data_IF_404881109830
#
_entry.id   IF_404881109830
#
_cell.length_a   1.000
_cell.length_b   1.000
_cell.length_c   1.000
_cell.angle_alpha   90.00
_cell.angle_beta   90.00
_cell.angle_gamma   90.00
#
_symmetry.space_group_name_H-M   'P 1'
#
loop_
_entity.id
_entity.type
_entity.pdbx_description
1 polymer ?
#
# COMPACT_ATOMS: atom_id res chain seq x y z
N UNK A 1 -9.39 8.25 -10.41
CA UNK A 1 -10.42 8.50 -9.39
C UNK A 1 -11.27 6.97 -9.63
N UNK A 2 -11.79 6.51 -9.06
CA UNK A 2 -12.32 5.47 -8.60
C UNK A 2 -14.13 5.48 -7.88
N UNK A 3 -14.93 4.70 -8.02
CA UNK A 3 -15.76 4.61 -7.42
C UNK A 3 -15.89 3.61 -6.23
N UNK A 4 -16.78 4.29 -5.57
CA UNK A 4 -16.93 3.56 -4.22
C UNK A 4 -17.00 2.07 -4.22
N UNK A 5 -18.26 1.90 -4.67
CA UNK A 5 -19.02 0.95 -5.60
C UNK A 5 -18.12 -0.69 -6.03
N UNK A 6 -17.43 0.42 -6.65
CA UNK A 6 -16.09 -0.90 -7.35
C UNK A 6 -14.92 -1.45 -6.64
N UNK A 7 -14.70 -0.90 -5.51
CA UNK A 7 -13.60 -1.10 -4.40
C UNK A 7 -14.52 -2.15 -3.70
N UNK A 8 -12.75 -2.85 -3.55
CA UNK A 8 -12.68 -4.24 -2.53
C UNK A 8 -11.71 -4.49 -1.66
N UNK A 9 -12.01 -5.15 -0.40
CA UNK A 9 -10.76 -5.47 0.22
C UNK A 9 -9.63 -5.81 -0.23
N UNK A 10 -8.81 -5.14 0.50
CA UNK A 10 -7.01 -5.08 -0.25
C UNK A 10 -6.59 -3.68 -1.15
N UNK A 11 -8.32 -3.41 -1.93
CA UNK A 11 -7.48 -2.31 -2.53
C UNK A 11 -6.91 -0.95 -1.62
N UNK A 12 -6.54 -0.09 -2.79
CA UNK A 12 -5.50 0.89 -1.92
C UNK A 12 -6.28 2.76 -2.33
N UNK A 13 -6.68 2.94 -1.70
CA UNK A 13 -7.10 4.71 -1.91
C UNK A 13 -6.55 5.66 -1.21
N UNK A 14 -6.69 7.05 -2.08
CA UNK A 14 -5.89 7.94 -0.97
C UNK A 14 -6.97 8.44 0.46
N UNK A 15 -6.81 8.69 1.53
CA UNK A 15 -7.48 9.40 2.17
C UNK A 15 -6.61 10.00 3.11
N UNK A 16 -7.38 11.71 3.69
CA UNK A 16 -6.18 12.35 4.46
C UNK A 16 -5.04 12.47 4.27
N UNK A 17 -4.72 12.57 3.12
CA UNK A 17 -3.48 12.92 1.94
C UNK A 17 -2.49 11.90 2.21
N UNK A 18 -2.92 10.87 2.69
CA UNK A 18 -1.91 9.21 2.62
C UNK A 18 -2.68 8.46 1.65
N UNK A 19 -2.10 7.34 1.18
CA UNK A 19 -2.25 6.06 0.43
C UNK A 19 -2.82 5.66 1.55
N UNK A 20 -4.29 5.01 1.92
CA UNK A 20 -4.70 4.24 2.65
C UNK A 20 -5.10 2.34 1.99
N UNK A 21 -4.86 1.18 3.25
CA UNK A 21 -5.54 0.01 2.72
C UNK A 21 -6.82 -0.19 3.06
N UNK A 22 -7.86 -0.90 1.91
CA UNK A 22 -8.67 -1.20 2.61
C UNK A 22 -8.84 -2.68 3.38
N UNK A 23 -8.91 -2.50 4.88
CA UNK A 23 -9.45 -3.60 5.49
C UNK A 23 -10.69 -4.72 5.37
N UNK A 24 -11.90 -3.44 5.17
CA UNK A 24 -12.87 -4.11 5.19
C UNK A 24 -13.79 -3.24 4.04
N UNK A 25 -15.27 -3.84 3.88
CA UNK A 25 -16.12 -3.06 2.84
C UNK A 25 -17.49 -3.90 3.07
N UNK A 26 -18.38 -3.09 3.28
CA UNK A 26 -19.95 -3.37 3.78
C UNK A 26 -20.78 -2.47 2.72
N UNK A 27 -21.45 -2.70 1.63
CA UNK A 27 -22.67 -2.14 1.37
C UNK A 27 -23.60 -2.22 1.97
N UNK A 28 -23.91 -0.97 1.49
CA UNK A 28 -25.76 -1.25 2.97
C UNK A 28 -26.68 -0.16 1.55
N UNK A 29 -28.03 -0.82 0.97
CA UNK A 29 -28.24 0.46 0.22
C UNK A 29 -27.65 0.89 -1.23
N UNK A 30 -27.70 2.39 -0.63
CA UNK A 30 -27.54 3.34 -1.59
C UNK A 30 -25.86 4.04 -1.03
N UNK A 31 -25.66 3.41 0.11
CA UNK A 31 -23.88 3.86 0.60
C UNK A 31 -23.34 2.14 1.22
N UNK A 32 -21.94 2.70 1.36
CA UNK A 32 -20.95 2.03 1.62
C UNK A 32 -20.26 2.42 2.42
N UNK A 33 -19.81 1.29 3.25
CA UNK A 33 -19.06 1.86 4.80
C UNK A 33 -18.07 0.71 4.50
N UNK A 34 -16.34 1.64 3.99
CA UNK A 34 -15.31 1.34 4.11
C UNK A 34 -14.13 1.51 5.81
N UNK A 35 -13.70 0.31 5.77
CA UNK A 35 -12.71 0.23 7.22
C UNK A 35 -11.40 0.80 6.26
N UNK A 36 -10.41 1.38 6.28
CA UNK A 36 -9.37 1.75 5.75
C UNK A 36 -8.33 2.35 6.54
N UNK A 37 -7.05 1.37 6.62
CA UNK A 37 -5.41 2.09 7.19
C UNK A 37 -4.53 2.71 6.14
N UNK A 38 -4.35 3.97 7.19
CA UNK A 38 -3.16 4.57 6.18
C UNK A 38 -2.08 3.52 6.22
N UNK A 39 -1.25 3.88 4.97
CA UNK A 39 0.23 2.94 4.70
C UNK A 39 1.26 3.16 5.33
N UNK A 40 1.23 5.06 5.46
CA UNK A 40 2.28 5.40 6.41
C UNK A 40 2.13 5.12 7.91
N UNK A 41 0.79 6.36 8.38
CA UNK A 41 0.58 6.14 9.72
C UNK A 41 0.03 5.41 10.64
N UNK A 42 -0.42 4.24 10.10
CA UNK A 42 -0.83 3.54 10.30
C UNK A 42 -2.45 3.75 11.22
N UNK A 43 -2.98 4.65 10.84
CA UNK A 43 -3.96 5.26 11.48
C UNK A 43 -5.29 4.34 10.86
N UNK A 44 -6.50 4.07 11.80
CA UNK A 44 -7.49 3.44 10.81
C UNK A 44 -8.42 4.68 10.82
N UNK A 45 -9.64 4.64 9.73
CA UNK A 45 -10.83 5.19 9.24
C UNK A 45 -11.70 4.57 8.84
N UNK A 46 -12.63 5.30 9.35
CA UNK A 46 -14.17 4.22 8.74
C UNK A 46 -14.90 5.65 7.99
N UNK A 47 -14.77 5.56 6.71
CA UNK A 47 -15.87 6.24 6.01
C UNK A 47 -17.53 5.17 5.48
N UNK A 48 -18.05 6.49 5.29
CA UNK A 48 -19.60 5.87 5.41
C UNK A 48 -19.97 6.69 3.73
N UNK A 49 -20.01 6.42 3.35
CA UNK A 49 -20.47 7.39 1.96
C UNK A 49 -21.30 6.77 0.82
N UNK A 50 -21.86 7.94 -0.33
CA UNK A 50 -22.55 7.04 -1.28
C UNK A 50 -21.86 5.96 -1.92
N UNK A 51 -22.36 5.19 -2.54
CA UNK A 51 -21.76 4.35 -3.50
C UNK A 51 -21.26 4.44 -4.50
N UNK A 52 -21.85 6.02 -5.37
CA UNK A 52 -21.22 6.69 -6.35
C UNK A 52 -20.64 7.40 -6.14
N UNK A 53 -19.90 8.06 -4.84
CA UNK A 53 -18.95 8.79 -5.16
C UNK A 53 -17.62 8.37 -5.49
N UNK A 54 -17.00 9.24 -5.96
CA UNK A 54 -15.36 8.28 -5.95
C UNK A 54 -14.26 9.04 -5.18
N UNK A 55 -13.46 8.07 -5.00
CA UNK A 55 -12.78 8.31 -4.48
C UNK A 55 -10.86 8.76 -5.41
N UNK A 56 -10.06 9.39 -4.63
CA UNK A 56 -8.44 9.22 -5.27
C UNK A 56 -7.85 7.99 -5.24
N UNK A 57 -6.99 7.46 -5.80
CA UNK A 57 -5.85 6.54 -6.45
C UNK A 57 -4.59 6.71 -6.90
N UNK A 58 -4.10 8.22 -7.15
CA UNK A 58 -3.30 8.74 -7.74
C UNK A 58 -1.92 8.31 -6.24
N UNK A 59 -1.39 7.62 -6.29
CA UNK A 59 -0.14 6.73 -5.63
C UNK A 59 0.70 5.90 -6.68
N UNK A 60 1.99 5.96 -7.08
CA UNK A 60 2.86 5.14 -7.70
C UNK A 60 2.73 3.82 -6.75
N UNK A 61 1.62 2.48 -7.36
CA UNK A 61 2.23 0.87 -6.48
C UNK A 61 3.42 0.79 -7.61
N UNK A 62 4.50 0.50 -7.41
CA UNK A 62 5.82 -1.02 -8.28
C UNK A 62 6.16 -1.98 -7.76
N UNK A 63 6.48 -2.55 -8.05
CA UNK A 63 7.59 -3.35 -7.96
C UNK A 63 8.95 -3.26 -7.95
N UNK A 64 9.60 -3.64 -6.68
CA UNK A 64 11.13 -3.38 -6.69
C UNK A 64 12.08 -4.58 -6.25
N UNK A 65 13.24 -4.46 -6.26
CA UNK A 65 14.16 -5.65 -5.60
C UNK A 65 14.63 -4.57 -4.43
N UNK A 66 14.47 -5.41 -3.47
CA UNK A 66 15.10 -5.05 -2.30
C UNK A 66 16.58 -5.18 -2.33
N UNK A 67 17.19 -4.37 -2.06
CA UNK A 67 19.13 -3.85 -2.29
C UNK A 67 19.90 -4.12 -1.16
N UNK A 68 19.17 -3.41 0.08
CA UNK A 68 19.84 -3.37 1.46
C UNK A 68 18.54 -3.14 2.36
N UNK A 69 18.86 -3.86 3.88
CA UNK A 69 18.10 -3.87 5.05
C UNK A 69 19.12 -3.45 5.89
N UNK A 70 18.01 -1.61 6.85
CA UNK A 70 19.10 -1.44 7.43
C UNK A 70 17.76 -1.14 8.94
N UNK A 71 18.17 -0.65 10.06
CA UNK A 71 17.38 -1.32 10.95
C UNK A 71 16.24 -0.12 11.42
N UNK A 72 15.82 0.29 10.19
CA UNK A 72 14.81 1.25 10.32
C UNK A 72 14.15 1.60 8.33
N UNK A 73 15.02 1.72 7.67
CA UNK A 73 14.96 1.77 5.98
C UNK A 73 15.11 0.47 5.16
N UNK A 74 14.59 0.42 4.05
CA UNK A 74 15.41 -0.70 3.24
C UNK A 74 15.70 0.41 1.72
N UNK A 75 16.97 -0.17 1.11
CA UNK A 75 17.14 0.39 0.38
C UNK A 75 16.26 -0.13 -1.22
N UNK A 76 15.61 -0.29 -1.79
CA UNK A 76 14.45 -0.93 -3.23
C UNK A 76 15.17 -0.05 -4.62
N UNK A 77 15.23 -0.75 -5.73
CA UNK A 77 15.39 -0.25 -6.83
C UNK A 77 13.74 -0.78 -7.34
N UNK A 78 13.19 0.17 -8.32
CA UNK A 78 12.06 -0.11 -8.54
C UNK A 78 12.31 -0.91 -10.28
N UNK A 79 11.90 -2.15 -10.52
CA UNK A 79 11.94 -3.03 -11.92
C UNK A 79 11.90 -2.30 -13.06
N UNK A 80 11.08 -1.11 -13.06
CA UNK A 80 10.48 -0.40 -14.41
C UNK A 80 11.40 0.71 -15.01
N UNK A 81 11.21 1.40 -13.56
CA UNK A 81 12.22 2.85 -13.71
C UNK A 81 13.86 2.38 -13.66
N UNK A 82 14.05 1.43 -12.60
CA UNK A 82 15.59 1.36 -12.15
C UNK A 82 15.51 2.55 -11.06
N UNK A 83 14.91 3.59 -10.80
CA UNK A 83 15.06 4.30 -9.96
C UNK A 83 15.14 3.81 -8.72
N UNK A 84 16.71 4.09 -7.38
CA UNK A 84 16.51 3.92 -6.37
C UNK A 84 15.79 4.80 -5.10
N UNK A 85 14.96 4.34 -4.46
CA UNK A 85 14.79 4.61 -3.34
C UNK A 85 14.59 4.11 -2.10
N UNK A 86 14.88 5.12 -1.21
CA UNK A 86 14.33 4.53 0.70
C UNK A 86 13.44 4.48 1.26
N UNK A 87 13.43 3.20 1.26
CA UNK A 87 11.53 3.03 1.90
C UNK A 87 11.56 2.65 3.28
N UNK A 88 10.32 2.91 4.06
CA UNK A 88 9.96 2.80 4.52
C UNK A 88 9.72 1.41 5.04
N UNK A 89 9.47 0.22 6.17
CA UNK A 89 8.93 -1.10 5.97
C UNK A 89 8.18 -1.29 7.66
N UNK A 90 7.32 -2.08 7.68
CA UNK A 90 6.87 -2.87 8.73
C UNK A 90 7.96 -4.51 8.82
N UNK A 91 8.74 -4.23 10.65
CA UNK A 91 9.71 -5.19 10.64
C UNK A 91 9.24 -6.58 11.28
N UNK A 92 7.85 -6.43 11.31
CA UNK A 92 7.37 -7.80 11.39
C UNK A 92 6.68 -8.28 10.25
N UNK A 93 6.34 -7.30 9.32
CA UNK A 93 6.10 -8.01 7.85
C UNK A 93 7.29 -8.91 7.06
N UNK A 94 7.88 -7.69 7.31
CA UNK A 94 9.59 -8.64 6.45
C UNK A 94 10.31 -9.67 7.15
N UNK A 95 9.75 -10.19 9.06
CA UNK A 95 10.24 -11.05 9.30
C UNK A 95 9.37 -12.55 9.29
N UNK A 96 7.53 -12.50 8.93
CA UNK A 96 7.04 -13.03 8.71
C UNK A 96 7.10 -13.89 7.12
N UNK A 97 7.14 -12.93 6.24
CA UNK A 97 7.84 -13.21 4.96
C UNK A 97 9.43 -14.19 4.78
N UNK A 98 10.21 -13.78 6.00
CA UNK A 98 11.41 -14.17 5.64
C UNK A 98 12.37 -13.75 4.50
N UNK A 99 12.19 -12.34 4.53
CA UNK A 99 12.70 -11.29 3.52
C UNK A 99 14.39 -10.76 3.27
N UNK A 100 14.61 -11.63 2.01
CA UNK A 100 16.32 -11.26 2.45
C UNK A 100 16.36 -10.18 1.23
N UNK A 101 17.40 -9.94 1.03
CA UNK A 101 18.10 -8.96 -0.43
C UNK A 101 18.26 -9.80 -1.32
N UNK A 102 17.92 -9.57 -2.33
CA UNK A 102 17.44 -9.77 -3.85
C UNK A 102 15.93 -10.17 -3.98
N UNK A 103 15.05 -10.22 -2.54
CA UNK A 103 13.81 -10.42 -3.13
C UNK A 103 13.28 -9.11 -3.96
N UNK A 104 12.07 -9.95 -4.36
CA UNK A 104 10.90 -8.92 -4.95
C UNK A 104 10.19 -8.41 -3.62
N UNK A 105 9.89 -7.10 -3.67
CA UNK A 105 8.96 -6.76 -3.38
C UNK A 105 7.85 -5.39 -3.66
N UNK A 106 6.81 -4.95 -3.28
CA UNK A 106 5.65 -4.83 -3.49
C UNK A 106 5.74 -3.64 -2.70
N UNK A 107 5.68 -1.87 -3.01
CA UNK A 107 5.99 -0.37 -2.53
C UNK A 107 5.22 0.68 -3.17
N UNK A 108 4.82 1.09 -2.36
CA UNK A 108 3.66 2.38 -2.16
C UNK A 108 4.53 3.62 -2.21
N UNK A 109 4.53 4.22 -3.35
CA UNK A 109 5.28 6.04 -3.13
C UNK A 109 4.18 6.64 -3.81
N UNK A 110 4.15 8.05 -2.37
CA UNK A 110 3.14 8.69 -2.67
C UNK A 110 3.92 10.31 -2.25
N UNK A 111 4.34 11.20 -3.06
CA UNK A 111 4.77 12.40 -2.43
C UNK A 111 6.56 12.11 -2.55
N UNK A 112 6.99 12.46 -1.68
CA UNK A 112 8.46 11.97 -1.21
C UNK A 112 8.10 10.78 -0.35
N UNK A 113 7.63 9.81 0.11
CA UNK A 113 8.10 8.62 0.99
C UNK A 113 6.94 7.64 -0.10
N UNK A 114 8.16 6.45 0.95
CA UNK A 114 8.30 5.08 -0.28
C UNK A 114 7.96 4.14 1.38
N UNK A 115 7.06 3.22 1.28
CA UNK A 115 6.92 1.92 1.72
C UNK A 115 6.75 0.76 1.14
N UNK A 116 7.63 -0.37 1.58
CA UNK A 116 7.49 -1.52 1.33
C UNK A 116 5.83 -2.06 1.95
N UNK A 117 5.09 -2.49 1.04
CA UNK A 117 3.52 -3.24 1.98
C UNK A 117 3.68 -4.54 1.60
N UNK A 118 4.47 -5.44 1.05
CA UNK A 118 4.64 -6.85 0.70
C UNK A 118 5.96 -6.79 0.01
N UNK A 119 6.07 -8.61 0.34
CA UNK A 119 7.25 -9.49 0.17
C UNK A 119 6.46 -10.20 -1.09
N UNK A 120 6.81 -10.55 -2.00
CA UNK A 120 6.39 -11.26 -3.23
C UNK A 120 7.66 -12.52 -3.34
N UNK A 121 7.39 -13.61 -2.60
CA UNK A 121 8.10 -14.80 -2.88
C UNK A 121 7.88 -15.59 -4.17
N UNK A 122 9.06 -15.49 -5.05
CA UNK A 122 8.94 -16.56 -6.02
C UNK A 122 8.71 -17.93 -5.82
N UNK A 123 7.50 -18.45 -6.23
CA UNK A 123 7.24 -19.92 -5.69
C UNK A 123 8.31 -20.58 -7.03
N UNK A 124 9.38 -21.51 -6.26
CA UNK A 124 9.89 -22.19 -7.31
C UNK A 124 9.29 -23.21 -7.00
#
# INVERSE_FOLDING_TARGET
MVKLKDIKRGYYIVHSDEPCIVKNVQSKGNSVILLVEGIFSGKQYKLNEPHDKEVDVSFKRGVAQLIELKKKHAVIIDDQTYDSYEAEFDSNMLKENDAKVGDQVIYIKYKDRVKIVDVRKELF
#
